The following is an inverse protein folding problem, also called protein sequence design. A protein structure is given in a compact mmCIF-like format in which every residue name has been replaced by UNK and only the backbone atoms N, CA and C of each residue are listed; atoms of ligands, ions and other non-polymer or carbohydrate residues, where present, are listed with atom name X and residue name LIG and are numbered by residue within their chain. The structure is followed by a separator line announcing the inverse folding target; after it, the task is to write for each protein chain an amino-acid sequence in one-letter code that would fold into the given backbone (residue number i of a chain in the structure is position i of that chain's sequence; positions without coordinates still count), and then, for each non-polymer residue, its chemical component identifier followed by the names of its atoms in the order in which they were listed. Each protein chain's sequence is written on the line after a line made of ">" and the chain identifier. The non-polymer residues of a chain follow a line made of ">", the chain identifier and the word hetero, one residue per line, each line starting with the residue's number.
data_IF_952076099943
#
_entry.id   IF_952076099943
#
_cell.length_a   1.000
_cell.length_b   1.000
_cell.length_c   1.000
_cell.angle_alpha   90.00
_cell.angle_beta   90.00
_cell.angle_gamma   90.00
#
_symmetry.space_group_name_H-M   'P 1'
#
loop_
_entity.id
_entity.type
_entity.pdbx_description
1 polymer ?
#
# COMPACT_ATOMS: atom_id res chain seq x y z
N UNK A 1 -5.16 -7.65 9.19
CA UNK A 1 -4.44 -6.66 9.46
C UNK A 1 -3.82 -6.56 8.29
N UNK A 2 -3.15 -5.25 8.27
CA UNK A 2 -2.16 -5.02 7.06
C UNK A 2 -0.82 -5.56 7.80
N UNK A 3 -0.46 -6.79 6.83
CA UNK A 3 0.97 -7.00 7.61
C UNK A 3 2.06 -6.40 6.92
N UNK A 4 2.19 -6.09 5.32
CA UNK A 4 3.15 -5.25 4.99
C UNK A 4 3.01 -3.73 4.07
N UNK A 5 3.79 -3.17 4.50
CA UNK A 5 3.85 -1.73 3.54
C UNK A 5 5.10 -1.48 3.23
N UNK A 6 5.69 -0.77 2.44
CA UNK A 6 7.07 -0.46 1.63
C UNK A 6 7.17 0.81 1.27
N UNK A 7 7.88 1.65 1.83
CA UNK A 7 7.95 3.35 1.26
C UNK A 7 8.13 3.48 -0.03
N UNK A 8 8.10 4.52 -1.13
CA UNK A 8 8.46 4.92 -2.20
C UNK A 8 8.34 6.33 -2.47
N UNK A 9 8.97 6.90 -2.78
CA UNK A 9 8.99 8.48 -3.07
C UNK A 9 8.13 8.79 -4.43
N UNK A 10 7.44 10.03 -4.42
CA UNK A 10 5.93 9.96 -4.57
C UNK A 10 6.38 10.08 -6.57
N UNK A 11 7.77 10.67 -6.97
CA UNK A 11 7.62 10.95 -8.17
C UNK A 11 7.97 9.38 -8.94
N UNK A 12 8.04 8.36 -7.89
CA UNK A 12 7.92 6.95 -8.95
C UNK A 12 6.41 6.43 -8.49
N UNK A 13 5.39 7.21 -8.00
CA UNK A 13 3.77 7.00 -7.98
C UNK A 13 3.47 7.47 -9.07
N UNK A 14 4.34 8.98 -9.43
CA UNK A 14 3.92 9.84 -10.51
C UNK A 14 4.12 9.47 -11.64
N UNK A 15 4.74 8.54 -11.77
CA UNK A 15 5.01 8.01 -12.95
C UNK A 15 4.14 6.51 -13.53
N UNK A 16 2.78 6.54 -12.34
CA UNK A 16 2.01 5.61 -13.13
C UNK A 16 0.82 7.02 -13.89
N UNK A 17 0.28 6.63 -14.99
CA UNK A 17 -0.21 7.60 -15.99
C UNK A 17 -2.06 8.11 -15.14
N UNK A 18 -2.57 7.08 -14.75
CA UNK A 18 -3.74 7.25 -13.82
C UNK A 18 -3.43 7.62 -12.37
N UNK A 19 -1.88 8.29 -12.24
CA UNK A 19 -2.07 8.70 -10.74
C UNK A 19 -2.80 9.95 -10.77
N UNK A 20 -3.51 9.99 -10.00
CA UNK A 20 -4.22 10.90 -8.63
C UNK A 20 -4.54 10.81 -7.70
N UNK A 21 -3.11 12.08 -6.97
CA UNK A 21 -3.31 12.09 -5.48
C UNK A 21 -4.17 13.19 -5.10
N UNK A 22 -4.95 12.00 -4.08
CA UNK A 22 -5.75 13.21 -2.84
C UNK A 22 -4.86 14.28 -2.04
N UNK A 23 -5.06 15.02 -2.70
CA UNK A 23 -4.20 16.10 -1.78
C UNK A 23 -4.90 16.52 0.14
N UNK A 24 -4.05 15.84 1.23
CA UNK A 24 -4.05 15.81 2.22
C UNK A 24 -4.63 17.32 2.64
N UNK A 25 -5.67 17.71 2.94
CA UNK A 25 -5.78 19.11 3.83
C UNK A 25 -4.92 19.28 4.60
N UNK A 26 -3.69 20.26 4.66
CA UNK A 26 -3.17 20.96 5.53
C UNK A 26 -1.51 20.63 5.70
N UNK A 27 -1.47 19.38 4.87
CA UNK A 27 -0.01 19.02 4.74
C UNK A 27 0.78 20.08 3.52
N UNK A 28 1.97 19.70 3.57
CA UNK A 28 2.50 21.20 2.92
C UNK A 28 2.35 20.45 1.49
N UNK A 29 2.84 21.18 0.49
CA UNK A 29 3.10 20.88 -0.92
C UNK A 29 3.82 19.58 -1.54
N UNK A 30 3.00 18.59 -1.77
CA UNK A 30 3.61 17.05 -1.88
C UNK A 30 3.99 17.59 -3.37
N UNK A 31 5.78 17.47 -2.58
CA UNK A 31 6.96 17.29 -4.09
C UNK A 31 7.38 15.74 -3.83
N UNK A 32 8.07 15.74 -5.42
CA UNK A 32 8.29 14.68 -5.73
C UNK A 32 9.63 13.67 -5.22
N UNK A 33 9.66 14.32 -4.01
CA UNK A 33 10.76 13.41 -2.88
C UNK A 33 9.95 13.21 -1.55
N UNK A 34 8.47 13.73 -1.40
CA UNK A 34 7.87 13.16 -0.32
C UNK A 34 7.54 11.38 -0.39
N UNK A 35 7.88 10.84 0.45
CA UNK A 35 7.95 9.41 0.92
C UNK A 35 6.48 8.63 1.50
N UNK A 36 6.00 7.82 0.59
CA UNK A 36 4.70 7.82 0.33
C UNK A 36 5.04 6.20 1.18
N UNK A 37 3.85 5.42 1.64
CA UNK A 37 3.79 4.09 1.61
C UNK A 37 2.39 3.48 0.91
N UNK A 38 3.18 2.41 0.36
CA UNK A 38 2.24 1.47 -0.34
C UNK A 38 1.21 0.26 0.26
N UNK A 39 0.27 0.14 0.97
CA UNK A 39 -0.16 -1.43 1.55
C UNK A 39 -0.04 -2.32 0.90
N UNK A 40 -0.22 -3.76 1.28
CA UNK A 40 -0.30 -4.75 1.08
C UNK A 40 -1.73 -4.71 0.30
N UNK A 41 -2.89 -4.14 0.26
CA UNK A 41 -3.79 -4.03 -0.47
C UNK A 41 -3.89 -2.65 -1.33
N UNK A 42 -2.27 -2.45 -2.15
CA UNK A 42 -2.33 -1.24 -2.63
C UNK A 42 -2.47 -0.11 -2.79
N UNK A 43 -3.17 0.44 -1.74
CA UNK A 43 -3.68 1.50 -0.84
C UNK A 43 -2.21 2.14 -0.84
N UNK A 44 -2.28 3.69 -0.95
CA UNK A 44 -0.80 4.90 -0.99
C UNK A 44 -1.48 5.73 0.55
N UNK A 45 -0.47 5.77 1.22
CA UNK A 45 -1.04 6.66 2.64
C UNK A 45 0.49 7.27 2.62
N UNK A 46 0.12 8.79 3.11
CA UNK A 46 1.27 9.17 3.51
C UNK A 46 2.16 9.12 4.72
N UNK A 47 1.63 8.44 5.24
CA UNK A 47 1.93 7.85 6.78
C UNK A 47 1.64 6.63 7.32
N UNK A 48 2.05 5.47 7.45
CA UNK A 48 1.31 4.71 8.02
C UNK A 48 1.11 4.45 9.52
N UNK A 49 1.48 5.58 10.09
CA UNK A 49 1.24 5.99 11.66
C UNK A 49 0.01 6.77 11.79
N UNK A 50 0.15 7.72 11.18
CA UNK A 50 -1.00 8.76 11.20
C UNK A 50 -2.21 8.26 10.34
N UNK A 51 -3.15 7.89 11.55
CA UNK A 51 -4.94 7.90 10.78
C UNK A 51 -5.29 8.95 10.23
N UNK A 52 -4.79 8.51 8.72
CA UNK A 52 -5.10 9.97 7.44
C UNK A 52 -5.91 9.17 6.45
N UNK A 53 -6.60 9.98 5.89
CA UNK A 53 -6.96 9.44 4.53
C UNK A 53 -5.90 9.02 3.58
N UNK A 54 -6.00 8.21 2.94
CA UNK A 54 -4.95 7.26 1.91
C UNK A 54 -5.50 8.53 0.69
N UNK A 55 -3.63 9.18 -0.14
CA UNK A 55 -3.54 9.35 -1.02
C UNK A 55 -3.76 9.08 -2.30
N UNK A 56 -4.06 7.67 -2.15
CA UNK A 56 -4.50 7.08 -3.65
C UNK A 56 -5.22 5.59 -3.22
N UNK A 57 -6.50 5.60 -3.21
CA UNK A 57 -7.36 4.15 -2.92
C UNK A 57 -8.05 3.80 -4.40
N UNK A 58 -7.67 3.92 -5.31
CA UNK A 58 -7.73 3.29 -6.66
C UNK A 58 -7.33 2.31 -6.92
N UNK A 59 -7.56 1.34 -6.59
CA UNK A 59 -6.63 -0.39 -6.82
C UNK A 59 -7.24 -0.95 -7.88
N UNK A 60 -6.63 -0.42 -8.97
CA UNK A 60 -7.18 -1.40 -10.89
C UNK A 60 -5.97 -1.95 -10.45
N UNK A 61 -6.63 -3.39 -11.75
CA UNK A 61 -5.09 -4.15 -12.47
C UNK A 61 -4.38 -3.58 -13.35
N UNK A 62 -4.12 -2.18 -13.66
CA UNK A 62 -3.40 -1.85 -14.01
C UNK A 62 -2.21 -0.64 -12.87
N UNK A 63 -3.32 -0.55 -11.92
CA UNK A 63 -2.13 0.09 -11.10
C UNK A 63 -1.03 -1.35 -10.41
N UNK A 64 -1.69 -2.28 -10.20
CA UNK A 64 -1.37 -3.62 -9.59
C UNK A 64 0.30 -4.19 -10.27
N UNK A 65 -0.08 -3.95 -11.85
CA UNK A 65 0.67 -4.23 -12.84
C UNK A 65 2.23 -3.16 -12.74
N UNK A 66 2.15 -1.80 -12.41
CA UNK A 66 2.89 -1.04 -12.37
C UNK A 66 3.11 -1.26 -10.93
N UNK A 67 2.76 -1.54 -9.85
CA UNK A 67 3.50 -1.51 -8.73
C UNK A 67 4.54 -2.85 -8.64
N UNK A 68 3.67 -3.67 -9.32
CA UNK A 68 4.77 -5.39 -9.19
C UNK A 68 5.89 -4.85 -10.41
N UNK A 69 5.72 -4.36 -11.59
CA UNK A 69 6.59 -3.78 -13.00
C UNK A 69 7.23 -3.11 -12.67
N UNK A 70 7.11 -1.94 -12.30
CA UNK A 70 7.76 -0.56 -12.62
C UNK A 70 8.45 -0.49 -10.81
N UNK A 71 7.39 -0.71 -9.57
CA UNK A 71 7.76 -0.48 -8.45
C UNK A 71 8.83 -1.80 -8.06
N UNK A 72 8.45 -2.75 -8.29
CA UNK A 72 9.08 -3.94 -7.96
C UNK A 72 8.34 -3.98 -5.98
N UNK A 73 7.55 -3.88 -5.84
CA UNK A 73 6.08 -4.14 -5.14
C UNK A 73 6.11 -5.67 -4.86
N UNK A 74 6.50 -6.44 -5.05
CA UNK A 74 6.58 -8.00 -4.04
C UNK A 74 6.36 -8.45 -3.00
N UNK A 75 4.73 -8.74 -2.50
CA UNK A 75 4.37 -9.20 -1.39
C UNK A 75 5.23 -10.67 -1.10
N UNK A 76 6.48 -10.63 -0.38
CA UNK A 76 6.84 -12.04 -0.21
C UNK A 76 5.64 -13.32 0.40
N UNK A 77 5.69 -14.55 -1.00
CA UNK A 77 4.95 -15.00 -0.62
C UNK A 77 4.25 -15.94 0.86
N UNK A 78 5.76 -15.90 1.69
CA UNK A 78 5.76 -16.28 3.21
C UNK A 78 4.47 -15.29 4.16
N UNK A 79 4.65 -14.25 3.66
CA UNK A 79 3.88 -13.10 4.78
C UNK A 79 2.27 -13.23 4.02
N UNK A 80 1.95 -13.64 2.52
CA UNK A 80 0.70 -14.26 2.28
C UNK A 80 -0.15 -15.29 3.11
N UNK A 81 0.77 -16.42 3.62
CA UNK A 81 -0.25 -17.72 3.94
C UNK A 81 -0.18 -16.76 5.33
N UNK A 82 0.62 -16.00 5.81
CA UNK A 82 0.25 -15.04 7.63
C UNK A 82 -1.19 -14.62 7.54
N UNK A 83 -1.60 -14.29 6.29
CA UNK A 83 -2.93 -13.58 6.57
C UNK A 83 -3.72 -14.85 6.70
N UNK A 84 -4.15 -15.57 6.11
CA UNK A 84 -4.81 -17.08 6.16
C UNK A 84 -5.01 -17.66 7.36
N UNK A 85 -4.20 -17.90 8.61
CA UNK A 85 -4.24 -18.59 9.64
C UNK A 85 -4.81 -18.37 10.73
N UNK A 86 -5.61 -17.28 10.91
CA UNK A 86 -6.64 -17.06 11.71
C UNK A 86 -7.71 -17.76 12.21
N UNK A 87 -8.39 -18.33 10.69
CA UNK A 87 -9.90 -19.45 11.00
C UNK A 87 -9.89 -20.87 10.82
N UNK A 88 -8.51 -21.59 11.11
CA UNK A 88 -8.79 -22.84 11.89
C UNK A 88 -8.23 -23.70 13.03
N UNK A 89 -8.30 -23.21 14.41
CA UNK A 89 -7.19 -23.99 14.68
C UNK A 89 -7.82 -23.68 16.39
N UNK A 90 -8.77 -24.44 16.85
CA UNK A 90 -9.40 -24.60 17.96
C UNK A 90 -10.03 -25.52 18.17
N UNK A 91 -8.82 -27.09 18.10
CA UNK A 91 -9.29 -28.23 18.41
C UNK A 91 -10.38 -28.22 19.84
N UNK A 92 -11.30 -28.81 19.62
CA UNK A 92 -12.64 -28.88 20.62
C UNK A 92 -11.95 -30.06 21.41
N UNK A 93 -11.25 -29.73 22.44
CA UNK A 93 -11.24 -30.67 23.76
C UNK A 93 -12.46 -31.25 23.97
N UNK A 94 -11.91 -32.72 24.49
CA UNK A 94 -13.33 -33.77 24.25
C UNK A 94 -12.39 -34.00 26.02
#
# INVERSE_FOLDING_TARGET
>A
MRQYCKAYQLKELRAYPDWTEQQPEGDSALTDETVCYIWDDFTVVLSPIQDKSPLFDQVTPAWQAFCQSELHFEIPADLRATSQEEVDASPTSH
#
